data_IF_778078063127
#
_entry.id   IF_778078063127
#
_cell.length_a   1.000
_cell.length_b   1.000
_cell.length_c   1.000
_cell.angle_alpha   90.00
_cell.angle_beta   90.00
_cell.angle_gamma   90.00
#
_symmetry.space_group_name_H-M   'P 1'
#
loop_
_entity.id
_entity.type
_entity.pdbx_description
1 polymer ?
#
# COMPACT_ATOMS: atom_id res chain seq x y z
N UNK A 1 32.31 -13.65 7.59
CA UNK A 1 30.75 -13.67 8.28
C UNK A 1 29.93 -14.10 7.22
N UNK A 2 29.93 -15.42 7.84
CA UNK A 2 28.82 -16.66 7.21
C UNK A 2 27.52 -16.69 6.38
N UNK A 3 27.29 -16.15 4.92
CA UNK A 3 26.12 -15.81 4.57
C UNK A 3 24.67 -16.70 4.83
N UNK A 4 23.95 -16.32 5.53
CA UNK A 4 22.36 -17.12 5.81
C UNK A 4 21.56 -17.40 4.34
N UNK A 5 21.76 -18.23 3.74
CA UNK A 5 20.71 -18.65 2.90
C UNK A 5 19.53 -19.30 3.13
N UNK A 6 18.58 -17.92 3.17
CA UNK A 6 16.84 -18.78 3.67
C UNK A 6 16.93 -19.79 2.66
N UNK A 7 16.52 -20.71 3.00
CA UNK A 7 15.66 -21.48 1.95
C UNK A 7 14.44 -21.30 2.06
N UNK A 8 13.74 -20.82 0.86
CA UNK A 8 12.06 -20.56 1.02
C UNK A 8 11.61 -21.78 0.36
N UNK A 9 11.06 -22.94 1.14
CA UNK A 9 10.41 -24.22 0.88
C UNK A 9 9.15 -23.46 -0.04
N UNK A 10 8.47 -24.06 -1.52
CA UNK A 10 7.36 -23.97 -2.40
C UNK A 10 7.01 -25.01 -2.23
N UNK A 11 5.67 -25.39 -1.70
CA UNK A 11 4.87 -26.06 -2.13
C UNK A 11 4.52 -26.37 -2.96
N UNK A 12 4.89 -27.23 -4.31
CA UNK A 12 4.30 -27.37 -5.68
C UNK A 12 3.02 -27.87 -5.75
N UNK A 13 1.86 -27.25 -6.34
CA UNK A 13 0.51 -27.77 -6.35
C UNK A 13 0.36 -28.25 -8.07
N UNK A 14 0.68 -29.36 -8.79
CA UNK A 14 0.55 -29.39 -9.89
C UNK A 14 -0.01 -28.56 -10.88
N UNK A 15 0.01 -28.41 -11.47
CA UNK A 15 -0.26 -28.07 -13.15
C UNK A 15 0.36 -26.76 -13.88
N UNK A 16 0.72 -27.38 -14.99
CA UNK A 16 1.34 -26.89 -16.36
C UNK A 16 1.80 -25.36 -16.63
N UNK A 17 3.14 -25.54 -16.41
CA UNK A 17 3.38 -23.61 -17.22
C UNK A 17 3.20 -23.49 -18.74
N UNK A 18 2.50 -22.67 -19.27
CA UNK A 18 2.61 -21.84 -20.22
C UNK A 18 3.43 -20.62 -19.84
N UNK A 19 5.12 -20.74 -20.74
CA UNK A 19 5.70 -19.47 -20.63
C UNK A 19 5.24 -18.17 -21.11
N UNK A 20 4.18 -17.07 -20.43
CA UNK A 20 4.32 -15.79 -20.33
C UNK A 20 4.49 -14.91 -20.28
N UNK A 21 6.25 -14.45 -20.58
CA UNK A 21 6.56 -13.61 -20.15
C UNK A 21 5.83 -11.99 -19.61
N UNK A 22 4.94 -12.82 -18.37
CA UNK A 22 3.75 -11.37 -18.30
C UNK A 22 4.44 -10.28 -17.61
N UNK A 23 4.51 -8.84 -18.12
CA UNK A 23 5.07 -8.02 -16.77
C UNK A 23 4.34 -8.61 -15.57
N UNK A 24 5.08 -8.35 -14.65
CA UNK A 24 4.42 -8.25 -12.62
C UNK A 24 4.01 -6.86 -13.16
N UNK A 25 2.72 -6.57 -13.13
CA UNK A 25 1.89 -5.32 -12.66
C UNK A 25 2.10 -5.55 -11.12
N UNK A 26 3.11 -5.24 -10.36
CA UNK A 26 3.03 -4.49 -9.05
C UNK A 26 1.81 -3.90 -8.62
N UNK A 27 0.78 -3.37 -9.12
CA UNK A 27 -0.37 -2.68 -8.90
C UNK A 27 -1.79 -3.43 -9.40
N UNK A 28 -2.22 -4.18 -8.51
CA UNK A 28 -3.45 -4.20 -8.58
C UNK A 28 -4.12 -4.86 -9.75
N UNK A 29 -4.39 -6.33 -9.87
CA UNK A 29 -5.87 -6.58 -10.34
C UNK A 29 -5.02 -6.85 -11.99
N UNK A 30 -4.61 -8.26 -11.78
CA UNK A 30 -4.44 -9.25 -13.55
C UNK A 30 -4.40 -10.56 -12.77
N UNK A 31 -5.26 -11.21 -13.71
CA UNK A 31 -6.07 -12.59 -13.59
C UNK A 31 -4.51 -13.10 -14.03
N UNK A 32 -4.26 -13.94 -13.52
CA UNK A 32 -2.94 -15.60 -13.55
C UNK A 32 -1.75 -14.98 -12.76
N UNK A 33 -1.74 -14.12 -12.08
CA UNK A 33 -0.87 -14.30 -10.94
C UNK A 33 -1.35 -14.45 -8.99
N UNK A 34 -0.30 -15.09 -8.27
CA UNK A 34 -0.90 -15.26 -7.27
C UNK A 34 -1.48 -14.03 -6.58
N UNK A 35 -2.25 -13.67 -5.85
CA UNK A 35 -3.12 -12.99 -5.08
C UNK A 35 -2.38 -12.81 -3.91
N UNK A 36 -1.03 -11.68 -3.66
CA UNK A 36 -0.20 -11.46 -3.05
C UNK A 36 -0.33 -10.24 -2.17
N UNK A 37 -0.99 -10.02 -1.14
CA UNK A 37 -1.66 -9.23 -0.32
C UNK A 37 -0.11 -8.75 0.44
N UNK A 38 0.20 -7.75 1.03
CA UNK A 38 1.16 -7.39 2.27
C UNK A 38 0.95 -8.07 3.43
N UNK A 39 1.85 -8.73 3.64
CA UNK A 39 1.48 -9.13 5.58
C UNK A 39 0.98 -7.54 6.26
N UNK A 40 1.57 -6.69 5.88
CA UNK A 40 0.41 -5.29 6.83
C UNK A 40 -0.69 -5.25 6.62
N UNK A 41 -1.28 -5.52 5.38
CA UNK A 41 -2.73 -4.98 4.74
C UNK A 41 -3.42 -6.13 5.48
N UNK A 42 -2.90 -7.44 5.72
CA UNK A 42 -3.49 -9.17 5.93
C UNK A 42 -3.26 -8.34 7.80
N UNK A 43 -2.62 -8.18 8.50
CA UNK A 43 -2.98 -8.11 9.64
C UNK A 43 -3.74 -7.09 10.27
N UNK A 44 -3.98 -5.83 9.32
CA UNK A 44 -5.46 -4.64 9.86
C UNK A 44 -6.61 -5.74 8.77
N UNK A 45 -6.38 -6.31 8.40
CA UNK A 45 -8.00 -7.42 7.83
C UNK A 45 -8.22 -6.92 6.39
N UNK A 46 -7.50 -6.05 6.20
CA UNK A 46 -7.44 -5.82 4.71
C UNK A 46 -7.70 -7.41 3.56
N UNK A 47 -8.37 -7.47 2.61
CA UNK A 47 -8.15 -8.50 1.69
C UNK A 47 -8.54 -8.11 0.18
N UNK A 48 -8.30 -9.17 -0.95
CA UNK A 48 -8.85 -8.47 -2.44
C UNK A 48 -9.71 -7.76 -2.49
N UNK A 49 -10.82 -7.93 -2.17
CA UNK A 49 -11.67 -7.57 -2.43
C UNK A 49 -12.22 -5.73 -1.76
N UNK A 50 -11.31 -5.83 -1.05
CA UNK A 50 -10.96 -4.10 -0.38
C UNK A 50 -10.50 -3.15 -1.38
N UNK A 51 -9.89 -3.73 -2.80
CA UNK A 51 -9.39 -3.21 -3.85
C UNK A 51 -10.54 -2.52 -4.64
N UNK A 52 -10.29 -1.17 -4.67
CA UNK A 52 -11.01 -0.41 -6.06
C UNK A 52 -11.23 -1.44 -7.27
N UNK A 53 -10.05 -1.99 -7.40
CA UNK A 53 -9.59 -2.90 -9.35
C UNK A 53 -10.82 -4.21 -9.10
N UNK A 54 -11.00 -5.07 -7.31
CA UNK A 54 -11.96 -6.15 -7.59
C UNK A 54 -13.13 -6.21 -7.50
N UNK A 55 -13.41 -5.75 -8.48
CA UNK A 55 -15.33 -6.10 -9.12
C UNK A 55 -15.70 -6.67 -10.50
N UNK A 56 -16.01 -7.77 -9.92
CA UNK A 56 -16.80 -8.06 -11.01
C UNK A 56 -17.70 -7.37 -12.14
N UNK A 57 -17.28 -7.65 -13.52
CA UNK A 57 -17.83 -6.79 -14.91
C UNK A 57 -18.23 -7.78 -16.02
N UNK A 58 -18.89 -7.37 -16.48
CA UNK A 58 -19.33 -7.78 -18.11
C UNK A 58 -18.05 -8.28 -19.24
N UNK A 59 -17.98 -8.82 -19.80
CA UNK A 59 -17.37 -9.43 -20.79
C UNK A 59 -16.59 -7.27 -21.99
N UNK A 60 -17.71 -6.89 -21.94
CA UNK A 60 -17.07 -5.51 -22.43
C UNK A 60 -16.57 -4.81 -22.09
N UNK A 61 -16.58 -4.45 -20.87
CA UNK A 61 -16.69 -3.53 -19.74
C UNK A 61 -14.95 -4.05 -19.05
N UNK A 62 -14.70 -5.74 -19.10
CA UNK A 62 -13.17 -6.20 -18.93
C UNK A 62 -12.25 -5.78 -20.35
N UNK A 63 -12.92 -5.72 -21.75
CA UNK A 63 -11.86 -5.39 -22.32
C UNK A 63 -11.78 -3.87 -22.34
N UNK A 64 -12.57 -2.94 -22.07
CA UNK A 64 -12.24 -1.40 -21.48
C UNK A 64 -11.34 -1.05 -21.06
N UNK A 65 -11.85 -2.23 -19.38
CA UNK A 65 -10.42 -2.02 -18.50
C UNK A 65 -9.03 -2.46 -18.87
N UNK A 66 -8.97 -3.42 -19.50
CA UNK A 66 -7.87 -3.83 -20.01
C UNK A 66 -7.16 -2.85 -20.81
N UNK A 67 -7.83 -1.87 -21.63
CA UNK A 67 -6.89 -1.06 -23.07
C UNK A 67 -6.59 -0.35 -21.61
N UNK A 68 -7.59 0.34 -20.79
CA UNK A 68 -7.01 0.96 -20.11
C UNK A 68 -5.18 0.66 -19.00
N UNK A 69 -5.90 -0.95 -18.86
CA UNK A 69 -4.35 -0.97 -18.02
C UNK A 69 -3.04 -1.22 -18.98
N UNK A 70 -3.27 -1.39 -20.43
CA UNK A 70 -2.69 -1.24 -21.66
C UNK A 70 -1.98 -0.62 -21.78
N UNK A 71 -2.75 0.98 -21.67
CA UNK A 71 -2.12 2.57 -22.31
C UNK A 71 -1.68 2.96 -20.75
N UNK A 72 -2.65 3.07 -19.39
CA UNK A 72 -2.01 3.60 -18.58
C UNK A 72 -1.00 3.06 -17.09
N UNK A 73 -1.52 1.41 -17.48
CA UNK A 73 -0.69 0.38 -16.50
C UNK A 73 -1.85 0.55 -15.18
N UNK A 74 -2.88 1.10 -15.27
CA UNK A 74 -4.02 1.04 -14.34
C UNK A 74 -5.19 1.49 -15.10
N UNK A 75 -6.24 1.02 -14.25
CA UNK A 75 -7.84 1.37 -15.17
C UNK A 75 -8.18 2.49 -13.95
N UNK A 76 -10.06 2.91 -14.44
CA UNK A 76 -10.14 3.88 -14.23
C UNK A 76 -10.84 3.67 -12.51
N UNK A 77 -10.81 2.19 -12.35
CA UNK A 77 -11.39 1.22 -10.59
C UNK A 77 -10.70 2.22 -9.64
N UNK A 78 -9.02 2.38 -9.95
CA UNK A 78 -7.78 3.06 -9.30
C UNK A 78 -8.23 4.69 -8.82
N UNK A 79 -8.51 4.98 -10.15
CA UNK A 79 -9.39 6.44 -9.66
C UNK A 79 -10.85 7.00 -9.57
N UNK A 80 -11.38 6.29 -8.90
CA UNK A 80 -12.80 6.28 -8.68
C UNK A 80 -12.48 6.55 -7.18
N UNK A 81 -11.67 5.93 -6.47
CA UNK A 81 -11.08 6.51 -5.59
C UNK A 81 -9.70 6.44 -4.72
N UNK A 82 -9.27 7.79 -5.57
CA UNK A 82 -7.92 7.05 -5.56
C UNK A 82 -6.84 7.36 -4.08
N UNK A 83 -7.70 8.35 -3.20
CA UNK A 83 -7.22 8.32 -1.71
C UNK A 83 -7.36 6.96 -1.49
N UNK A 84 -7.71 6.20 -1.37
CA UNK A 84 -8.21 4.54 -1.13
C UNK A 84 -6.86 3.92 -1.44
N UNK A 85 -6.64 3.92 -3.11
CA UNK A 85 -5.35 3.06 -4.00
C UNK A 85 -3.92 3.83 -2.73
N UNK A 86 -3.82 5.21 -2.97
CA UNK A 86 -2.96 5.74 -2.20
C UNK A 86 -2.79 5.36 -1.06
N UNK A 87 -3.30 5.07 -0.51
CA UNK A 87 -3.47 5.04 1.18
C UNK A 87 -3.02 3.15 1.38
N UNK A 88 -3.41 2.58 0.53
CA UNK A 88 -3.41 0.55 0.50
C UNK A 88 -1.75 0.82 -0.30
N UNK A 89 -1.67 1.57 -1.06
CA UNK A 89 -0.42 1.41 -1.63
C UNK A 89 0.72 1.97 -0.55
N UNK A 90 0.55 3.25 0.25
CA UNK A 90 1.76 3.90 1.10
C UNK A 90 1.53 3.39 2.31
N UNK A 91 0.80 2.83 2.83
CA UNK A 91 0.95 1.91 3.99
C UNK A 91 1.75 1.24 4.66
N UNK A 92 1.76 -0.18 3.53
CA UNK A 92 2.53 -1.26 3.85
C UNK A 92 3.68 -0.73 3.78
N UNK A 93 4.17 0.04 2.86
CA UNK A 93 5.50 0.69 2.34
C UNK A 93 6.21 1.57 3.92
N UNK A 94 4.96 2.13 4.18
CA UNK A 94 5.78 2.96 5.28
C UNK A 94 5.83 1.69 6.83
N UNK A 95 4.79 1.07 7.18
CA UNK A 95 5.34 -0.22 7.41
C UNK A 95 6.40 -1.12 7.65
N UNK A 96 6.73 -1.36 6.37
CA UNK A 96 8.33 -1.92 6.06
C UNK A 96 9.71 -0.89 6.73
N UNK A 97 8.95 0.17 6.33
CA UNK A 97 10.40 1.29 5.78
C UNK A 97 10.70 1.50 7.61
N UNK A 98 9.09 1.44 8.55
CA UNK A 98 9.82 1.34 10.04
C UNK A 98 10.34 0.61 10.15
N UNK A 99 9.81 -0.43 10.05
CA UNK A 99 10.37 -2.27 10.60
C UNK A 99 11.92 -2.51 10.03
N UNK A 100 12.37 -2.24 9.05
CA UNK A 100 13.53 -3.18 8.59
C UNK A 100 14.55 -1.63 8.44
N UNK A 101 14.20 -0.61 8.37
CA UNK A 101 14.87 0.56 9.09
C UNK A 101 16.47 0.80 9.37
N UNK A 102 17.73 1.30 8.63
CA UNK A 102 18.53 1.14 9.39
C UNK A 102 19.20 2.62 9.69
N UNK A 103 18.10 3.96 9.58
CA UNK A 103 18.26 5.10 9.89
C UNK A 103 18.45 5.01 11.48
N UNK A 104 18.63 6.16 12.28
CA UNK A 104 18.27 6.61 13.90
C UNK A 104 16.52 7.70 13.52
N UNK A 105 15.53 7.03 13.81
CA UNK A 105 14.48 7.90 13.12
C UNK A 105 14.11 8.66 14.76
N UNK A 106 14.69 8.45 15.57
CA UNK A 106 14.72 9.16 17.21
C UNK A 106 15.26 10.82 16.87
N UNK A 107 16.35 10.65 16.26
CA UNK A 107 17.53 11.64 16.21
C UNK A 107 16.79 12.76 15.30
N UNK A 108 16.73 12.02 13.72
CA UNK A 108 16.28 12.58 12.84
C UNK A 108 14.90 14.08 13.33
N UNK A 109 15.31 14.62 12.38
CA UNK A 109 13.91 16.18 13.19
C UNK A 109 13.40 16.44 12.04
N UNK A 110 11.76 16.91 11.91
CA UNK A 110 11.70 17.40 10.99
C UNK A 110 10.16 18.93 11.60
N UNK A 111 9.90 19.61 10.92
CA UNK A 111 9.06 21.17 11.56
C UNK A 111 7.61 20.48 11.26
N UNK A 112 6.95 21.07 11.60
CA UNK A 112 5.32 20.53 10.98
C UNK A 112 4.14 21.46 11.94
N UNK A 113 3.94 22.80 11.26
CA UNK A 113 2.74 23.57 11.85
C UNK A 113 3.40 24.19 13.02
N UNK A 114 4.82 24.38 13.22
CA UNK A 114 5.30 25.06 14.40
C UNK A 114 5.67 24.15 15.13
N UNK A 115 5.43 22.91 15.16
CA UNK A 115 5.74 21.57 16.31
C UNK A 115 7.32 21.08 15.52
N UNK A 116 8.15 20.69 16.20
CA UNK A 116 9.16 19.96 15.53
C UNK A 116 8.78 18.20 16.64
N UNK A 117 8.78 17.39 15.65
CA UNK A 117 8.56 16.17 15.38
C UNK A 117 9.98 15.10 15.15
N UNK A 118 10.05 14.38 15.82
CA UNK A 118 11.19 13.43 15.43
C UNK A 118 10.61 12.54 14.04
N UNK A 119 11.13 12.17 13.42
CA UNK A 119 10.86 10.98 12.22
C UNK A 119 10.04 9.85 12.44
N UNK A 120 10.40 9.14 13.74
CA UNK A 120 9.57 8.25 14.65
C UNK A 120 8.36 8.56 14.95
N UNK A 121 7.88 9.59 15.50
CA UNK A 121 6.86 10.24 15.63
C UNK A 121 6.13 10.63 14.33
N UNK A 122 6.67 11.09 13.48
CA UNK A 122 5.81 11.82 11.81
C UNK A 122 5.26 10.06 11.40
N UNK A 123 6.38 9.28 11.51
CA UNK A 123 6.08 7.91 11.06
C UNK A 123 4.47 7.44 11.47
N UNK A 124 4.66 7.48 12.90
CA UNK A 124 3.63 6.81 13.75
C UNK A 124 2.43 7.38 13.75
N UNK A 125 2.41 8.73 13.70
CA UNK A 125 1.51 9.12 13.51
C UNK A 125 0.18 9.23 11.94
N UNK A 126 1.63 8.91 11.05
CA UNK A 126 0.97 8.73 9.44
C UNK A 126 0.24 7.73 9.43
N UNK A 127 1.18 6.63 9.77
CA UNK A 127 0.66 5.01 9.65
C UNK A 127 -0.65 4.56 10.62
N UNK A 128 -0.58 5.15 11.67
CA UNK A 128 -2.14 5.24 12.61
C UNK A 128 -2.91 5.86 11.53
N UNK A 129 -2.99 7.35 10.89
CA UNK A 129 -3.97 7.91 10.43
C UNK A 129 -4.55 6.76 9.08
N UNK A 130 -3.10 6.30 8.25
CA UNK A 130 -3.39 5.33 7.35
C UNK A 130 -4.04 4.19 7.87
N UNK A 131 -3.61 3.60 8.95
CA UNK A 131 -4.13 2.40 9.25
C UNK A 131 -5.86 2.58 9.38
N UNK A 132 -6.42 3.41 10.21
CA UNK A 132 -7.18 4.40 10.71
C UNK A 132 -8.27 4.36 9.48
N UNK A 133 -8.22 4.96 8.31
CA UNK A 133 -8.56 5.37 6.78
C UNK A 133 -8.91 4.16 6.02
N UNK A 134 -8.03 3.01 5.89
CA UNK A 134 -7.98 1.68 5.59
C UNK A 134 -9.05 1.01 6.53
N UNK A 135 -8.73 0.93 7.69
CA UNK A 135 -9.43 -0.22 8.43
C UNK A 135 -11.12 0.25 8.63
N UNK A 136 -11.49 1.46 8.32
CA UNK A 136 -12.57 2.03 8.77
C UNK A 136 -13.35 1.81 6.93
N UNK A 137 -14.89 1.38 6.96
CA UNK A 137 -16.08 1.31 5.85
C UNK A 137 -16.08 2.79 5.90
N UNK A 138 -17.17 3.09 7.16
CA UNK A 138 -17.32 4.48 7.57
C UNK A 138 -16.52 4.88 8.20
N UNK A 139 -16.09 6.45 7.73
CA UNK A 139 -15.89 7.40 8.65
C UNK A 139 -16.93 8.36 9.04
N UNK A 140 -16.94 8.51 10.11
CA UNK A 140 -18.27 8.89 10.59
C UNK A 140 -18.57 10.53 11.83
N UNK A 141 -17.26 10.48 12.41
CA UNK A 141 -16.75 11.34 13.13
C UNK A 141 -15.57 12.76 12.72
N UNK A 142 -16.04 13.74 13.28
CA UNK A 142 -15.25 14.89 12.70
C UNK A 142 -13.90 14.57 13.47
N UNK A 143 -13.77 13.89 14.51
CA UNK A 143 -12.47 14.09 15.44
C UNK A 143 -11.64 12.96 14.21
N UNK A 144 -11.94 11.35 13.97
CA UNK A 144 -10.97 10.68 13.11
C UNK A 144 -11.17 11.65 11.39
N UNK A 145 -11.55 12.41 11.24
CA UNK A 145 -11.46 12.82 10.22
C UNK A 145 -9.96 13.76 10.26
N UNK A 146 -10.36 14.41 11.54
CA UNK A 146 -9.25 15.55 11.61
C UNK A 146 -7.66 15.10 11.70
N UNK A 147 -7.75 13.71 12.47
CA UNK A 147 -7.07 12.70 13.02
C UNK A 147 -6.13 12.26 11.60
N UNK A 148 -7.02 12.13 10.44
CA UNK A 148 -6.42 11.35 9.10
C UNK A 148 -5.77 12.94 8.10
N UNK A 149 -6.55 14.08 8.54
CA UNK A 149 -6.14 15.33 7.68
C UNK A 149 -4.69 15.63 8.66
N UNK A 150 -4.87 15.16 9.47
CA UNK A 150 -3.14 15.39 10.48
C UNK A 150 -2.36 14.70 10.34
N UNK A 151 -2.17 13.13 9.89
CA UNK A 151 -1.34 12.35 9.31
C UNK A 151 -1.14 12.93 8.01
N UNK A 152 -2.27 12.82 7.13
CA UNK A 152 -1.83 13.49 5.70
C UNK A 152 -0.70 14.66 5.76
N UNK A 153 -1.30 15.56 6.32
CA UNK A 153 -0.35 16.68 6.44
C UNK A 153 1.10 16.30 6.89
N UNK A 154 1.26 15.65 7.75
CA UNK A 154 2.95 15.33 8.57
C UNK A 154 3.16 14.77 7.28
N UNK A 155 2.31 13.28 6.60
CA UNK A 155 2.88 12.62 5.54
C UNK A 155 4.06 14.05 4.66
N UNK A 156 3.14 15.04 3.97
CA UNK A 156 3.92 16.18 3.15
C UNK A 156 5.08 16.46 3.88
N UNK A 157 5.40 16.72 4.78
CA UNK A 157 6.56 17.35 5.56
C UNK A 157 7.51 15.74 5.67
N UNK A 158 7.08 14.88 6.04
CA UNK A 158 7.93 13.36 6.08
C UNK A 158 8.60 13.06 4.77
N UNK A 159 7.88 13.36 3.46
CA UNK A 159 8.07 13.03 2.03
C UNK A 159 9.64 13.00 2.35
N UNK A 160 10.71 14.25 2.40
CA UNK A 160 12.07 14.16 2.37
C UNK A 160 12.73 13.23 2.88
N UNK A 161 12.46 12.78 4.00
CA UNK A 161 12.83 11.95 4.67
C UNK A 161 12.57 10.38 4.83
N UNK A 162 12.28 9.87 3.54
CA UNK A 162 11.57 8.38 3.66
C UNK A 162 12.82 8.09 2.48
N UNK A 163 14.19 7.71 2.96
CA UNK A 163 14.92 7.08 2.67
C UNK A 163 16.01 6.61 3.59
N UNK A 164 16.67 5.75 3.22
CA UNK A 164 17.45 4.77 4.05
C UNK A 164 18.36 4.04 3.09
#
# INVERSE_FOLDING_TARGET
MKGNTFAVNFVEVSGGLKKDVGMMSYIIGGRGGIEIISKYLADIGVTYDDFPGNIEVDDFTERFLKQQRDEYGFDERETWDLRKVIALFVYPRLRMFDEVNCIDTCAERFEYNGRDYTLQQGLDIVIEGLELYISKKDIINEEEINKIKEAMGIFGALWMYLWW
#
